data_IF_706404162624
#
_entry.id   IF_706404162624
#
_cell.length_a   1.000
_cell.length_b   1.000
_cell.length_c   1.000
_cell.angle_alpha   90.00
_cell.angle_beta   90.00
_cell.angle_gamma   90.00
#
_symmetry.space_group_name_H-M   'P 1'
#
loop_
_entity.id
_entity.type
_entity.pdbx_description
1 polymer ?
#
# COMPACT_ATOMS: atom_id res chain seq x y z
N UNK A 1 -23.87 -3.35 -35.74
CA UNK A 1 -23.49 -3.36 -36.80
C UNK A 1 -24.61 -4.75 -37.62
N UNK A 2 -25.09 -4.42 -39.04
CA UNK A 2 -26.09 -5.53 -38.95
C UNK A 2 -24.95 -6.74 -40.05
N UNK A 3 -26.10 -7.89 -39.42
CA UNK A 3 -24.92 -9.49 -40.38
C UNK A 3 -25.63 -9.93 -41.76
N UNK A 4 -25.36 -9.80 -42.31
CA UNK A 4 -25.75 -10.03 -44.22
C UNK A 4 -25.68 -11.41 -44.20
N UNK A 5 -26.73 -12.25 -45.11
CA UNK A 5 -26.69 -13.52 -45.30
C UNK A 5 -27.26 -13.37 -46.72
N UNK A 6 -27.11 -14.40 -47.87
CA UNK A 6 -27.73 -14.96 -48.43
C UNK A 6 -29.06 -15.70 -48.43
N UNK A 7 -30.10 -15.17 -48.63
CA UNK A 7 -31.44 -15.76 -48.45
C UNK A 7 -32.23 -15.87 -49.68
N UNK A 8 -32.40 -16.65 -50.61
CA UNK A 8 -33.02 -17.19 -51.80
C UNK A 8 -32.48 -16.35 -53.01
N UNK A 9 -31.00 -16.30 -53.13
CA UNK A 9 -30.47 -15.72 -53.81
C UNK A 9 -30.38 -14.16 -53.35
N UNK A 10 -31.21 -13.80 -52.67
CA UNK A 10 -31.20 -11.81 -52.08
C UNK A 10 -30.47 -11.79 -50.73
N UNK A 11 -29.25 -10.79 -50.72
CA UNK A 11 -28.90 -10.43 -49.68
C UNK A 11 -29.86 -9.67 -48.43
N UNK A 12 -29.86 -10.35 -47.27
CA UNK A 12 -30.66 -9.76 -46.20
C UNK A 12 -30.31 -9.75 -44.94
N UNK A 13 -30.72 -8.76 -44.02
CA UNK A 13 -30.13 -8.65 -42.85
C UNK A 13 -30.53 -10.04 -42.02
N UNK A 14 -29.36 -11.30 -41.62
CA UNK A 14 -30.33 -12.17 -40.79
C UNK A 14 -29.74 -12.03 -39.42
N UNK A 15 -29.33 -11.01 -38.42
CA UNK A 15 -28.53 -10.57 -37.39
C UNK A 15 -28.27 -9.35 -37.14
N UNK A 16 -27.60 -9.18 -36.03
CA UNK A 16 -27.03 -8.02 -35.41
C UNK A 16 -25.90 -8.27 -34.84
N UNK A 17 -24.71 -7.94 -34.92
CA UNK A 17 -23.60 -7.65 -33.95
C UNK A 17 -23.57 -6.64 -32.90
N UNK A 18 -23.76 -7.17 -31.61
CA UNK A 18 -23.02 -5.90 -30.47
C UNK A 18 -21.74 -6.07 -30.29
N UNK A 19 -21.39 -5.18 -29.44
CA UNK A 19 -20.29 -4.93 -28.78
C UNK A 19 -20.46 -4.23 -27.49
N UNK A 20 -20.53 -5.48 -26.38
CA UNK A 20 -20.62 -5.04 -24.63
C UNK A 20 -19.00 -4.55 -24.50
N UNK A 21 -19.13 -3.18 -23.77
CA UNK A 21 -17.75 -2.81 -22.73
C UNK A 21 -18.06 -2.94 -21.67
N UNK A 22 -17.13 -3.61 -20.90
CA UNK A 22 -17.55 -3.63 -19.34
C UNK A 22 -16.21 -3.05 -18.58
N UNK A 23 -16.41 -2.26 -17.95
CA UNK A 23 -15.55 -1.11 -17.21
C UNK A 23 -14.99 -1.28 -15.75
N UNK A 24 -14.81 -0.37 -14.62
CA UNK A 24 -14.73 -0.29 -13.33
C UNK A 24 -14.80 -1.55 -12.94
N UNK A 25 -13.56 -2.69 -13.63
CA UNK A 25 -13.41 -3.55 -12.47
C UNK A 25 -11.75 -3.56 -11.46
N UNK A 26 -11.54 -2.14 -11.35
CA UNK A 26 -10.15 -1.29 -10.83
C UNK A 26 -10.72 -1.07 -9.53
N UNK A 27 -11.74 -0.76 -9.53
CA UNK A 27 -12.89 -0.31 -8.59
C UNK A 27 -12.75 -1.52 -6.95
N UNK A 28 -11.55 -1.09 -6.05
CA UNK A 28 -11.61 -2.18 -4.73
C UNK A 28 -13.32 -1.70 -4.24
N UNK A 29 -13.86 -2.98 -4.58
CA UNK A 29 -15.07 -2.53 -3.37
C UNK A 29 -14.52 -2.84 -2.03
N UNK A 30 -14.73 -2.51 -1.39
CA UNK A 30 -14.65 -2.95 0.09
C UNK A 30 -15.78 -3.88 0.50
N UNK A 31 -14.49 -5.11 0.77
CA UNK A 31 -14.75 -6.35 0.95
C UNK A 31 -16.19 -7.11 0.36
N UNK A 32 -16.73 -7.40 -0.44
CA UNK A 32 -18.33 -8.19 0.42
C UNK A 32 -17.88 -9.40 1.44
N UNK A 33 -16.57 -9.77 1.37
CA UNK A 33 -16.98 -10.61 2.60
C UNK A 33 -15.35 -10.02 3.27
N UNK A 34 -15.56 -9.36 4.34
CA UNK A 34 -14.66 -9.03 5.40
C UNK A 34 -13.31 -9.80 6.17
N UNK A 35 -13.45 -11.13 5.81
CA UNK A 35 -12.22 -11.83 5.89
C UNK A 35 -11.61 -12.17 4.86
N UNK A 36 -11.68 -11.76 3.78
CA UNK A 36 -10.62 -11.79 2.66
C UNK A 36 -9.38 -11.00 2.81
N UNK A 37 -8.28 -11.84 1.94
CA UNK A 37 -7.06 -10.66 2.42
C UNK A 37 -6.73 -10.10 0.86
N UNK A 38 -7.96 -9.67 0.01
CA UNK A 38 -7.94 -9.25 -1.18
C UNK A 38 -9.22 -8.66 -1.71
N UNK A 39 -9.45 -8.09 -3.02
CA UNK A 39 -10.37 -8.03 -3.56
C UNK A 39 -10.86 -8.80 -4.65
N UNK A 40 -12.09 -8.91 -4.95
CA UNK A 40 -12.62 -9.96 -5.53
C UNK A 40 -13.28 -9.79 -6.85
N UNK A 41 -12.70 -8.43 -7.34
CA UNK A 41 -13.41 -8.12 -9.22
C UNK A 41 -11.99 -8.72 -10.07
N UNK A 42 -11.80 -9.44 -9.53
CA UNK A 42 -11.35 -10.83 -10.77
C UNK A 42 -11.30 -12.16 -11.06
N UNK A 43 -11.48 -12.39 -12.21
CA UNK A 43 -11.29 -13.84 -12.42
C UNK A 43 -12.06 -13.88 -14.09
N UNK A 44 -12.67 -14.65 -14.14
CA UNK A 44 -13.25 -15.12 -15.61
C UNK A 44 -14.52 -14.43 -15.82
N UNK A 45 -15.13 -13.72 -17.19
CA UNK A 45 -16.02 -13.04 -16.90
C UNK A 45 -16.83 -13.07 -18.22
N UNK A 46 -18.22 -13.86 -17.37
CA UNK A 46 -19.30 -14.35 -17.98
C UNK A 46 -20.79 -13.55 -18.57
N UNK A 47 -21.48 -13.39 -19.46
CA UNK A 47 -22.36 -12.88 -19.50
C UNK A 47 -23.51 -13.51 -20.33
N UNK A 48 -24.67 -13.35 -19.28
CA UNK A 48 -25.96 -14.07 -19.78
C UNK A 48 -27.00 -13.45 -20.21
N UNK A 49 -27.04 -13.89 -21.07
CA UNK A 49 -28.40 -13.34 -22.47
C UNK A 49 -29.19 -14.13 -21.89
N UNK A 50 -31.00 -13.32 -21.18
CA UNK A 50 -31.93 -14.11 -20.81
C UNK A 50 -33.24 -14.80 -21.71
N UNK A 51 -33.53 -15.67 -21.95
CA UNK A 51 -34.09 -16.04 -23.12
C UNK A 51 -35.33 -14.90 -23.42
N UNK A 52 -36.05 -15.14 -24.28
CA UNK A 52 -36.55 -14.12 -25.09
C UNK A 52 -36.02 -12.45 -24.87
N UNK A 53 -34.81 -12.05 -24.72
CA UNK A 53 -34.09 -11.05 -24.92
C UNK A 53 -34.23 -10.72 -26.85
N UNK A 54 -34.59 -11.51 -27.84
CA UNK A 54 -34.39 -10.94 -29.34
C UNK A 54 -35.59 -11.90 -29.42
N UNK A 55 -36.17 -11.49 -30.34
CA UNK A 55 -37.21 -12.12 -31.61
C UNK A 55 -36.88 -12.55 -32.72
N UNK A 56 -37.90 -13.40 -33.33
CA UNK A 56 -37.47 -13.56 -34.74
C UNK A 56 -39.06 -12.58 -35.80
N UNK A 57 -39.24 -13.10 -36.55
CA UNK A 57 -40.26 -12.44 -37.54
C UNK A 57 -41.51 -13.03 -36.85
N UNK A 58 -41.65 -14.55 -36.86
CA UNK A 58 -42.28 -15.22 -36.33
C UNK A 58 -42.44 -15.60 -35.19
N UNK A 59 -42.19 -14.36 -34.43
CA UNK A 59 -42.36 -13.99 -32.42
C UNK A 59 -41.69 -15.10 -31.51
N UNK A 60 -40.23 -16.33 -32.58
CA UNK A 60 -39.83 -16.85 -31.73
C UNK A 60 -38.57 -16.38 -31.00
N UNK A 61 -38.60 -16.43 -29.51
CA UNK A 61 -37.64 -16.27 -29.01
C UNK A 61 -36.37 -16.84 -28.79
N UNK A 62 -35.40 -16.19 -28.42
CA UNK A 62 -34.07 -16.82 -28.14
C UNK A 62 -34.32 -17.09 -26.87
N UNK A 63 -33.09 -18.68 -26.65
CA UNK A 63 -33.30 -19.35 -25.11
C UNK A 63 -31.63 -18.59 -24.50
N UNK A 64 -32.21 -19.24 -23.34
CA UNK A 64 -30.75 -18.25 -22.89
C UNK A 64 -28.98 -18.86 -23.25
N UNK A 65 -28.59 -17.92 -23.48
CA UNK A 65 -27.06 -18.33 -23.47
C UNK A 65 -26.03 -17.86 -22.52
N UNK A 66 -25.27 -18.51 -22.02
CA UNK A 66 -23.99 -17.65 -21.54
C UNK A 66 -22.87 -17.33 -22.54
N UNK A 67 -22.64 -16.32 -22.79
CA UNK A 67 -21.18 -16.06 -23.23
C UNK A 67 -20.01 -16.05 -22.28
N UNK A 68 -19.42 -16.71 -22.32
CA UNK A 68 -17.51 -16.64 -21.27
C UNK A 68 -16.77 -15.29 -22.32
N UNK A 69 -16.21 -14.47 -21.49
CA UNK A 69 -15.12 -13.96 -21.99
C UNK A 69 -13.66 -14.35 -21.54
N UNK A 70 -12.89 -13.41 -21.64
CA UNK A 70 -11.54 -13.82 -21.42
C UNK A 70 -11.23 -13.43 -19.45
N UNK A 71 -10.28 -14.29 -18.68
CA UNK A 71 -9.76 -13.69 -17.69
C UNK A 71 -9.70 -12.57 -17.87
N UNK A 72 -10.02 -11.37 -16.77
CA UNK A 72 -9.74 -9.87 -16.76
C UNK A 72 -9.19 -9.49 -14.77
N UNK A 73 -8.04 -9.44 -14.77
CA UNK A 73 -7.13 -9.02 -13.58
C UNK A 73 -6.59 -7.34 -13.55
N UNK A 74 -7.45 -6.10 -13.19
CA UNK A 74 -6.95 -5.21 -13.42
C UNK A 74 -6.88 -4.69 -11.74
N UNK A 75 -7.11 -5.59 -10.72
CA UNK A 75 -6.67 -4.93 -9.43
C UNK A 75 -5.01 -5.08 -9.00
N UNK A 76 -5.01 -4.63 -8.47
CA UNK A 76 -3.15 -4.17 -8.00
C UNK A 76 -3.37 -4.90 -6.80
N UNK A 77 -1.53 -5.28 -6.46
CA UNK A 77 -1.61 -5.90 -5.40
C UNK A 77 -1.74 -4.18 -4.59
N UNK A 78 -1.59 -5.18 -3.02
CA UNK A 78 -1.63 -3.41 -2.32
C UNK A 78 -1.14 -3.86 -0.88
N UNK A 79 -0.70 -3.27 0.21
CA UNK A 79 0.52 -2.93 1.17
C UNK A 79 -0.53 -2.31 2.28
N UNK A 80 -0.33 -3.10 3.57
CA UNK A 80 -1.38 -2.57 4.52
C UNK A 80 -0.88 -3.13 5.83
N UNK A 81 -0.98 -1.89 7.25
CA UNK A 81 -0.30 -2.49 8.03
C UNK A 81 -1.15 -3.37 9.08
N UNK A 82 -0.55 -4.43 9.66
CA UNK A 82 -1.27 -5.49 10.67
C UNK A 82 -1.21 -4.73 12.22
N UNK A 83 -2.16 -4.27 12.62
CA UNK A 83 -2.40 -3.78 13.47
C UNK A 83 -1.48 -2.30 13.46
N UNK A 84 -1.09 -1.71 14.86
CA UNK A 84 -1.12 -1.13 15.03
C UNK A 84 0.63 -1.03 14.95
N UNK A 85 1.58 0.12 14.76
CA UNK A 85 2.52 0.13 15.30
C UNK A 85 2.75 0.09 16.60
N UNK A 86 4.17 -0.94 17.33
CA UNK A 86 4.82 -0.72 18.11
C UNK A 86 5.92 0.51 18.74
N UNK A 87 5.93 1.80 19.44
CA UNK A 87 7.34 2.36 20.06
C UNK A 87 7.10 2.23 20.99
N UNK A 88 8.53 1.24 20.97
CA UNK A 88 9.10 0.67 22.23
C UNK A 88 10.22 1.69 22.66
N UNK A 89 10.57 2.43 23.78
CA UNK A 89 11.15 3.44 24.47
C UNK A 89 11.96 2.97 24.86
N UNK A 90 11.77 1.83 25.81
CA UNK A 90 12.67 0.61 25.88
C UNK A 90 14.05 0.38 24.95
N UNK A 91 14.19 0.04 24.25
CA UNK A 91 14.79 -0.25 23.54
C UNK A 91 15.22 1.07 21.99
N UNK A 92 14.46 2.26 22.13
CA UNK A 92 14.39 3.12 20.88
C UNK A 92 14.45 2.52 20.02
N UNK A 93 13.02 1.95 19.49
CA UNK A 93 12.72 1.11 18.39
C UNK A 93 11.28 1.89 17.32
N UNK A 94 11.11 1.57 16.78
CA UNK A 94 9.68 1.07 16.23
C UNK A 94 9.40 -0.45 15.46
N UNK A 95 8.24 -1.06 15.75
CA UNK A 95 8.08 -1.83 15.42
C UNK A 95 6.67 -2.32 14.43
N UNK A 96 6.99 -2.40 13.04
CA UNK A 96 5.58 -2.66 12.69
C UNK A 96 5.68 -3.81 11.52
N UNK A 97 4.50 -4.16 11.26
CA UNK A 97 4.54 -5.71 10.76
C UNK A 97 3.30 -5.42 9.24
N UNK A 98 3.82 -5.41 8.62
CA UNK A 98 2.90 -4.89 6.93
C UNK A 98 3.02 -5.90 6.10
N UNK A 99 2.18 -6.30 5.58
CA UNK A 99 1.05 -7.06 4.76
C UNK A 99 1.33 -6.62 3.38
N UNK A 100 1.58 -7.51 2.10
CA UNK A 100 1.32 -7.36 0.96
C UNK A 100 0.45 -8.08 -0.08
N UNK A 101 -0.41 -8.17 -0.21
CA UNK A 101 -1.75 -9.72 -0.47
C UNK A 101 -2.16 -8.82 -1.71
N UNK A 102 -2.28 -10.22 -2.68
CA UNK A 102 -3.61 -9.92 -3.97
C UNK A 102 -3.88 -11.42 -4.22
N UNK A 103 -5.12 -11.44 -5.43
CA UNK A 103 -5.67 -12.47 -5.32
C UNK A 103 -4.78 -13.91 -6.07
N UNK A 104 -4.02 -13.03 -6.69
CA UNK A 104 -3.44 -14.01 -8.13
C UNK A 104 -1.39 -12.82 -7.48
N UNK A 105 -1.50 -13.04 -6.62
CA UNK A 105 0.06 -13.06 -6.13
C UNK A 105 0.85 -14.00 -6.59
N UNK A 106 1.87 -13.18 -7.18
CA UNK A 106 3.00 -13.28 -8.38
C UNK A 106 4.44 -13.58 -7.23
N UNK A 107 4.96 -12.24 -6.64
CA UNK A 107 6.40 -11.69 -6.44
C UNK A 107 5.93 -10.68 -5.40
N UNK A 108 7.42 -10.19 -4.93
CA UNK A 108 7.66 -9.68 -4.12
C UNK A 108 8.92 -9.17 -4.71
N UNK A 109 9.65 -7.97 -4.58
CA UNK A 109 11.01 -7.56 -4.74
C UNK A 109 11.37 -6.51 -3.65
N UNK A 110 10.65 -6.38 -2.18
CA UNK A 110 10.41 -5.46 -1.57
C UNK A 110 12.00 -5.85 -0.50
N UNK A 111 12.95 -4.28 -0.59
CA UNK A 111 14.11 -4.49 0.20
C UNK A 111 14.24 -2.82 1.22
N UNK A 112 15.12 -3.08 1.73
CA UNK A 112 15.38 -2.18 2.79
C UNK A 112 15.14 -0.39 2.16
N UNK A 113 15.92 -0.47 0.97
CA UNK A 113 16.34 0.13 -0.16
C UNK A 113 14.89 0.76 -0.73
N UNK A 114 13.76 0.25 -0.65
CA UNK A 114 12.37 0.46 -1.18
C UNK A 114 11.40 1.06 -0.51
N UNK A 115 12.14 1.43 1.14
CA UNK A 115 11.22 1.56 2.05
C UNK A 115 11.72 3.05 2.33
N UNK A 116 11.24 4.32 2.60
CA UNK A 116 11.64 5.42 3.09
C UNK A 116 11.00 5.88 4.11
N UNK A 117 11.93 6.65 5.25
CA UNK A 117 11.06 6.77 6.94
C UNK A 117 11.09 8.56 6.69
N UNK A 118 10.07 9.44 6.80
CA UNK A 118 10.29 10.79 6.77
C UNK A 118 9.64 11.13 8.29
N UNK A 119 10.14 11.76 8.91
CA UNK A 119 10.02 12.90 10.26
C UNK A 119 9.20 13.78 10.33
N UNK A 120 8.17 14.33 9.82
CA UNK A 120 7.51 15.77 9.92
C UNK A 120 8.14 16.13 8.62
N UNK A 121 7.68 15.56 7.39
CA UNK A 121 7.98 15.43 6.17
C UNK A 121 9.38 15.51 5.18
N UNK A 122 10.36 15.23 6.79
CA UNK A 122 12.01 15.14 6.29
C UNK A 122 12.48 13.68 5.87
N UNK A 123 12.94 13.26 4.84
CA UNK A 123 14.04 12.08 4.61
C UNK A 123 14.58 11.43 6.18
N UNK A 124 14.15 10.68 7.16
CA UNK A 124 15.32 10.65 8.19
C UNK A 124 16.31 9.50 7.16
N UNK A 125 17.36 9.63 6.98
CA UNK A 125 18.10 8.63 6.29
C UNK A 125 19.47 8.26 7.09
N UNK A 126 19.02 8.22 8.61
CA UNK A 126 19.56 7.79 9.36
C UNK A 126 19.06 6.57 9.98
N UNK A 127 17.87 6.63 10.31
CA UNK A 127 17.13 5.46 10.77
C UNK A 127 18.00 4.26 10.08
N UNK A 128 18.27 3.46 10.58
CA UNK A 128 18.11 2.12 10.19
C UNK A 128 17.15 1.41 10.01
N UNK A 129 16.95 0.61 9.13
CA UNK A 129 15.61 -0.22 8.62
C UNK A 129 15.64 -1.85 8.64
N UNK A 130 15.40 -2.53 9.26
CA UNK A 130 15.56 -3.96 9.21
C UNK A 130 14.34 -4.48 9.20
N UNK A 131 14.44 -5.59 7.90
CA UNK A 131 13.41 -5.97 6.98
C UNK A 131 13.41 -7.44 7.76
N UNK A 132 12.41 -8.17 8.79
CA UNK A 132 12.75 -9.45 8.78
C UNK A 132 12.01 -10.64 7.20
N UNK A 133 12.40 -11.80 7.59
CA UNK A 133 12.40 -12.78 6.31
C UNK A 133 10.98 -12.52 6.02
N UNK A 134 10.72 -13.09 5.23
CA UNK A 134 9.23 -12.77 4.39
C UNK A 134 8.38 -13.73 4.79
N UNK A 135 7.28 -13.73 5.29
CA UNK A 135 6.43 -15.32 5.84
C UNK A 135 5.18 -14.79 4.65
N UNK A 136 4.79 -16.49 4.43
CA UNK A 136 3.83 -16.80 3.18
C UNK A 136 2.31 -15.82 3.70
N UNK A 137 1.42 -15.13 3.01
CA UNK A 137 0.06 -15.20 3.72
C UNK A 137 -0.82 -15.93 2.84
N UNK A 138 -1.35 -16.78 2.98
CA UNK A 138 -2.28 -17.58 2.56
C UNK A 138 -4.06 -17.76 2.88
N UNK A 139 -5.10 -17.61 1.74
CA UNK A 139 -6.11 -18.37 1.96
C UNK A 139 -6.20 -19.79 1.39
N UNK A 140 -6.41 -20.58 2.80
CA UNK A 140 -6.65 -22.05 2.49
C UNK A 140 -5.07 -22.37 2.10
N UNK A 141 -4.90 -23.23 0.72
CA UNK A 141 -3.77 -23.55 0.55
C UNK A 141 -2.95 -22.77 -0.58
N UNK A 142 -3.75 -21.93 -0.53
CA UNK A 142 -3.09 -21.00 -2.16
C UNK A 142 -2.55 -19.64 -1.47
N UNK A 143 -0.99 -19.45 -1.90
CA UNK A 143 -0.16 -18.34 -1.73
C UNK A 143 -1.06 -16.93 -2.46
N UNK A 144 -1.50 -16.38 -1.26
CA UNK A 144 -2.05 -14.74 -1.82
C UNK A 144 -1.49 -13.40 -1.17
N UNK A 145 -0.01 -13.65 -0.69
CA UNK A 145 1.04 -12.35 -0.54
C UNK A 145 2.06 -13.23 0.80
N UNK A 146 2.59 -11.89 1.14
CA UNK A 146 3.85 -12.03 1.65
C UNK A 146 3.39 -10.92 3.03
N UNK A 147 4.33 -11.12 4.08
CA UNK A 147 4.10 -10.65 5.25
C UNK A 147 5.36 -10.40 5.84
N UNK A 148 6.14 -9.14 6.61
CA UNK A 148 7.06 -8.71 7.33
C UNK A 148 7.16 -8.09 8.47
N UNK A 149 8.01 -8.27 9.24
CA UNK A 149 8.22 -7.48 10.38
C UNK A 149 9.33 -6.19 9.96
N UNK A 150 9.12 -4.85 9.90
CA UNK A 150 9.89 -3.68 9.44
C UNK A 150 9.86 -2.91 11.52
N UNK A 151 11.65 -3.62 11.61
CA UNK A 151 12.66 -2.52 12.96
C UNK A 151 13.09 -1.09 12.41
N UNK A 152 12.45 -0.07 12.71
CA UNK A 152 13.14 1.28 12.92
C UNK A 152 14.13 1.56 13.76
N UNK A 153 15.71 1.59 13.63
CA UNK A 153 16.01 2.10 15.30
C UNK A 153 17.00 3.22 14.62
N UNK A 154 18.18 3.57 15.00
CA UNK A 154 18.73 4.61 14.57
C UNK A 154 18.33 6.29 15.32
N UNK A 155 17.59 6.11 15.65
CA UNK A 155 16.74 7.59 16.25
C UNK A 155 17.73 8.63 16.78
N UNK A 156 18.48 8.08 17.62
CA UNK A 156 19.40 8.70 18.60
C UNK A 156 20.56 9.37 17.56
N UNK A 157 21.00 8.94 15.96
CA UNK A 157 22.19 9.36 15.53
C UNK A 157 21.61 10.64 15.14
N UNK A 158 20.95 11.60 15.79
CA UNK A 158 20.88 12.69 14.81
C UNK A 158 22.25 14.38 15.06
N UNK A 159 21.75 13.96 13.82
CA UNK A 159 23.16 15.15 13.35
C UNK A 159 22.25 15.88 13.52
N UNK A 160 22.56 17.53 13.71
CA UNK A 160 21.90 18.94 13.96
C UNK A 160 21.48 19.21 12.07
N UNK A 161 19.82 19.26 11.98
CA UNK A 161 19.71 19.12 10.75
C UNK A 161 19.13 20.80 10.39
N UNK A 162 20.00 21.44 9.58
CA UNK A 162 19.59 22.79 9.33
C UNK A 162 19.51 23.82 9.93
N UNK A 163 20.62 24.10 10.72
CA UNK A 163 21.01 25.54 11.49
C UNK A 163 20.27 25.06 13.09
N UNK A 164 18.89 24.00 13.31
CA UNK A 164 18.55 24.46 14.19
C UNK A 164 19.32 24.01 15.84
N UNK A 165 18.84 24.42 17.05
CA UNK A 165 19.59 24.23 18.24
C UNK A 165 19.08 22.70 18.86
N UNK A 166 18.15 22.02 18.42
CA UNK A 166 17.99 20.64 18.97
C UNK A 166 18.33 19.54 17.56
N UNK A 167 18.07 18.65 18.13
CA UNK A 167 17.98 17.61 17.24
C UNK A 167 16.75 16.78 16.48
N UNK A 168 16.67 16.41 15.38
CA UNK A 168 15.61 16.77 14.73
C UNK A 168 15.46 15.16 14.64
N UNK A 169 15.78 14.06 14.88
CA UNK A 169 14.14 12.76 14.23
C UNK A 169 13.71 12.32 15.29
N UNK A 170 12.80 13.67 15.59
CA UNK A 170 11.44 13.18 16.98
C UNK A 170 10.42 14.13 15.85
N UNK A 171 9.67 13.64 16.16
CA UNK A 171 8.00 14.07 15.08
C UNK A 171 7.14 12.61 14.36
N UNK A 172 6.31 13.62 14.08
CA UNK A 172 5.35 13.11 13.19
C UNK A 172 6.18 12.20 11.92
N UNK A 173 6.11 10.09 12.44
CA UNK A 173 6.78 9.76 11.44
C UNK A 173 5.90 8.71 10.54
N UNK A 174 6.37 9.06 9.25
CA UNK A 174 5.21 8.20 7.84
C UNK A 174 6.59 7.27 7.44
N UNK A 175 5.79 5.93 7.12
CA UNK A 175 6.91 4.92 6.27
C UNK A 175 6.30 4.89 5.44
N UNK A 176 6.82 4.59 3.83
CA UNK A 176 6.74 4.92 3.15
C UNK A 176 6.88 3.75 2.22
N UNK A 177 6.58 3.03 1.50
CA UNK A 177 6.86 1.90 0.71
C UNK A 177 6.94 2.13 -0.83
N UNK A 178 7.90 1.93 -1.79
CA UNK A 178 8.11 1.93 -3.17
C UNK A 178 7.17 1.89 -4.11
N UNK A 179 6.34 2.09 -5.08
CA UNK A 179 5.63 1.71 -5.85
C UNK A 179 6.21 0.37 -6.88
N UNK A 180 5.90 -0.70 -6.82
CA UNK A 180 6.18 -1.65 -8.26
C UNK A 180 6.96 -2.69 -7.38
N UNK A 181 6.61 -2.72 -6.04
CA UNK A 181 7.60 -4.03 -5.15
C UNK A 181 6.69 -5.12 -5.27
N UNK A 182 5.38 -4.70 -5.30
CA UNK A 182 4.48 -6.56 -5.47
C UNK A 182 4.15 -6.61 -6.46
N UNK A 183 3.64 -7.43 -7.33
CA UNK A 183 3.34 -8.27 -8.17
C UNK A 183 2.64 -9.30 -8.62
N UNK A 184 1.63 -9.10 -9.27
CA UNK A 184 0.60 -9.99 -9.37
C UNK A 184 1.31 -11.20 -11.06
N UNK A 185 0.00 -12.28 -10.73
CA UNK A 185 0.11 -12.94 -12.34
C UNK A 185 -0.21 -12.00 -13.67
N UNK A 186 -0.99 -11.13 -13.35
CA UNK A 186 -1.49 -10.11 -14.68
C UNK A 186 -1.00 -8.91 -15.05
N UNK A 187 0.80 -8.78 -13.89
CA UNK A 187 1.65 -8.28 -14.40
C UNK A 187 1.50 -6.52 -13.95
N UNK A 188 0.23 -6.34 -12.80
CA UNK A 188 -0.72 -5.74 -12.17
C UNK A 188 0.60 -5.23 -11.43
N UNK A 189 0.78 -4.00 -10.59
CA UNK A 189 2.04 -3.83 -9.51
C UNK A 189 1.64 -2.88 -8.34
N UNK A 190 1.89 -2.97 -7.21
CA UNK A 190 1.26 -2.38 -6.05
C UNK A 190 1.95 -0.89 -6.38
N UNK A 191 0.93 0.41 -6.07
CA UNK A 191 1.20 1.44 -6.07
C UNK A 191 2.13 1.95 -4.49
N UNK A 192 2.64 3.05 -4.57
CA UNK A 192 3.44 3.62 -3.77
C UNK A 192 2.45 3.77 -2.24
N UNK A 193 2.76 3.50 -1.24
CA UNK A 193 2.49 3.31 -0.01
C UNK A 193 2.59 3.98 0.77
N UNK A 194 1.83 4.93 1.74
CA UNK A 194 2.03 5.28 3.02
C UNK A 194 1.37 5.11 4.41
N UNK A 195 2.24 4.65 5.13
CA UNK A 195 2.14 4.47 6.71
C UNK A 195 2.41 5.35 7.92
N UNK A 196 1.23 6.03 8.54
CA UNK A 196 1.62 7.03 9.73
C UNK A 196 2.05 5.88 11.08
N UNK A 197 2.86 6.22 11.41
CA UNK A 197 3.31 5.72 12.57
C UNK A 197 2.47 6.55 13.93
N UNK A 198 2.62 7.70 13.62
CA UNK A 198 2.54 9.04 14.92
C UNK A 198 3.63 9.56 14.97
N UNK A 199 3.75 10.21 16.38
CA UNK A 199 4.55 11.13 17.08
C UNK A 199 6.06 9.58 17.44
N UNK A 200 6.53 9.96 17.09
CA UNK A 200 8.41 8.76 17.78
C UNK A 200 9.25 10.17 18.42
N UNK A 201 9.57 9.68 19.59
CA UNK A 201 10.81 10.84 19.86
C UNK A 201 11.43 9.85 20.84
N UNK A 202 12.81 9.35 20.18
CA UNK A 202 13.50 8.63 21.13
C UNK A 202 15.11 9.47 21.73
N UNK A 203 14.79 11.03 21.11
CA UNK A 203 15.97 11.74 21.54
C UNK A 203 15.75 12.63 22.66
N UNK A 204 17.17 12.02 23.63
CA UNK A 204 16.84 12.90 25.25
C UNK A 204 17.49 14.12 25.08
N UNK A 205 16.67 14.94 25.86
CA UNK A 205 17.38 16.56 25.83
C UNK A 205 18.96 16.67 26.34
N UNK A 206 19.77 17.38 26.04
CA UNK A 206 21.29 17.74 25.66
C UNK A 206 21.43 18.92 26.65
N UNK A 207 22.23 18.90 27.96
CA UNK A 207 23.02 19.83 28.39
C UNK A 207 24.08 20.29 27.76
N UNK A 208 24.11 21.11 27.48
CA UNK A 208 25.24 22.63 26.83
C UNK A 208 25.31 23.58 27.96
N UNK A 209 27.17 24.07 28.14
CA UNK A 209 27.27 25.01 28.68
C UNK A 209 27.55 25.90 27.74
N UNK A 210 27.65 27.48 28.48
CA UNK A 210 26.59 28.42 27.50
C UNK A 210 28.08 28.83 27.31
N UNK A 211 28.45 29.43 29.25
CA UNK A 211 29.60 30.12 29.33
C UNK A 211 30.17 29.76 30.41
N UNK A 212 31.10 30.44 31.58
CA UNK A 212 31.71 30.56 32.70
C UNK A 212 32.64 31.52 32.98
N UNK A 213 32.58 32.29 34.30
CA UNK A 213 33.15 33.56 34.34
C UNK A 213 33.51 33.36 35.47
N UNK A 214 34.46 33.53 36.41
CA UNK A 214 34.76 34.14 37.95
C UNK A 214 35.19 35.68 38.01
N UNK A 215 35.10 35.62 39.11
CA UNK A 215 34.47 37.12 39.56
C UNK A 215 34.47 37.47 40.86
N UNK A 216 35.49 38.21 42.09
CA UNK A 216 34.80 38.36 43.33
C UNK A 216 35.15 37.28 44.08
N UNK A 217 35.32 36.38 43.91
CA UNK A 217 35.44 35.07 44.52
C UNK A 217 33.99 34.05 44.34
N UNK A 218 33.62 34.32 43.35
CA UNK A 218 32.50 33.75 43.05
C UNK A 218 32.85 32.95 41.23
N UNK A 219 31.80 31.81 40.93
CA UNK A 219 32.21 31.51 40.18
C UNK A 219 30.82 31.04 39.21
N UNK A 220 30.69 31.75 37.73
CA UNK A 220 29.02 31.73 37.64
C UNK A 220 29.10 30.37 36.49
N UNK A 221 28.47 29.71 36.78
CA UNK A 221 28.29 28.87 34.83
C UNK A 221 26.85 28.98 34.37
N UNK A 222 26.65 28.86 33.11
CA UNK A 222 25.47 29.20 32.38
C UNK A 222 25.50 28.05 31.51
N UNK A 223 24.27 27.31 31.67
CA UNK A 223 24.36 25.80 30.99
C UNK A 223 22.76 26.22 30.07
N UNK A 224 22.51 25.24 29.34
CA UNK A 224 21.09 25.36 28.50
C UNK A 224 20.74 23.96 28.36
N UNK A 225 19.46 23.63 28.01
CA UNK A 225 18.98 22.38 28.08
C UNK A 225 18.42 22.51 26.89
N UNK A 226 18.49 21.51 26.00
CA UNK A 226 18.19 21.76 24.74
C UNK A 226 17.04 20.19 24.44
N UNK A 227 16.01 20.22 23.81
CA UNK A 227 15.00 19.35 23.13
C UNK A 227 14.16 19.82 22.50
N UNK A 228 13.57 19.09 21.60
CA UNK A 228 12.40 19.62 20.65
C UNK A 228 11.00 19.64 21.08
N UNK A 229 11.31 18.35 22.08
CA UNK A 229 9.54 18.42 22.96
C UNK A 229 9.93 18.95 24.74
N UNK A 230 10.73 19.69 24.73
CA UNK A 230 11.35 20.22 26.37
C UNK A 230 9.72 20.40 26.90
N UNK A 231 9.91 19.76 28.33
CA UNK A 231 8.34 19.99 29.17
C UNK A 231 8.99 20.10 29.93
N UNK A 232 8.39 21.79 30.54
CA UNK A 232 8.41 22.86 31.52
C UNK A 232 8.24 22.43 32.94
#
# INVERSE_FOLDING_TARGET
>A
SDLTGTVNGTSKIIGHQYKLVLSDFEQTRTAINYNREFSDWSGTVSIKIVANATKDTSNNGNVDATITGDFVDFIKPQWRLVGSPTIDHTNNRVVMTIKGTDKYFKATTLATSNIKVYVDGTEATSVTKNLSAATDVKEGSTKVGVQYTLTLTGWEQSSKQNGKSYFEWSGNTVVTIAAGVLTDTSSNSSPETSFTIGQVDFIKPKIEKVSSGKSGGTETITFRVIDKYFNT
#
